data_IF_931543966403
#
_entry.id   IF_931543966403
#
_cell.length_a   1.000
_cell.length_b   1.000
_cell.length_c   1.000
_cell.angle_alpha   90.00
_cell.angle_beta   90.00
_cell.angle_gamma   90.00
#
_symmetry.space_group_name_H-M   'P 1'
#
loop_
_entity.id
_entity.type
_entity.pdbx_description
1 polymer ?
#
# COMPACT_ATOMS: atom_id res chain seq x y z
N UNK A 1 3.20 -17.43 19.73
CA UNK A 1 2.57 -17.21 20.62
C UNK A 1 0.93 -18.23 21.15
N UNK A 2 1.50 -19.22 21.69
CA UNK A 2 0.07 -20.26 21.88
C UNK A 2 -0.64 -19.65 23.39
N UNK A 3 -1.69 -19.36 23.18
CA UNK A 3 -2.51 -19.26 24.28
C UNK A 3 -3.46 -20.50 24.26
N UNK A 4 -2.87 -21.74 25.22
CA UNK A 4 -3.37 -22.94 25.83
C UNK A 4 -4.04 -21.87 27.28
N UNK A 5 -5.12 -21.69 27.40
CA UNK A 5 -5.92 -21.46 28.31
C UNK A 5 -7.24 -21.24 28.07
N UNK A 6 -8.19 -22.04 28.16
CA UNK A 6 -9.49 -21.55 28.84
C UNK A 6 -9.85 -22.89 28.94
N UNK A 7 -9.35 -24.38 29.39
CA UNK A 7 -9.80 -25.25 29.58
C UNK A 7 -10.51 -25.18 31.15
N UNK A 8 -11.28 -24.10 31.83
CA UNK A 8 -11.95 -24.84 33.26
C UNK A 8 -13.25 -23.79 33.18
N UNK A 9 -14.55 -24.08 33.03
CA UNK A 9 -16.01 -24.47 33.90
C UNK A 9 -17.05 -24.88 33.33
N UNK A 10 -17.16 -26.34 33.83
CA UNK A 10 -17.84 -26.97 33.32
C UNK A 10 -17.99 -28.43 34.25
N UNK A 11 -17.94 -28.19 35.56
CA UNK A 11 -18.12 -29.52 36.43
C UNK A 11 -18.41 -28.73 37.88
N UNK A 12 -19.95 -28.09 37.66
CA UNK A 12 -20.50 -27.95 39.14
C UNK A 12 -21.56 -28.80 39.01
N UNK A 13 -21.73 -29.94 39.00
CA UNK A 13 -23.08 -30.84 39.27
C UNK A 13 -23.51 -30.62 40.70
N UNK A 14 -23.93 -29.74 40.81
CA UNK A 14 -25.19 -30.38 42.04
C UNK A 14 -24.60 -31.27 42.97
N UNK A 15 -24.18 -30.79 44.11
CA UNK A 15 -24.32 -31.55 45.41
C UNK A 15 -25.14 -31.58 45.67
N UNK A 16 -26.63 -32.05 45.80
CA UNK A 16 -27.87 -32.36 46.19
C UNK A 16 -27.23 -32.52 47.72
N UNK A 17 -27.40 -31.26 48.72
CA UNK A 17 -27.12 -31.76 49.77
C UNK A 17 -28.17 -32.53 50.54
N UNK A 18 -28.29 -34.01 50.86
CA UNK A 18 -28.62 -34.69 51.28
C UNK A 18 -28.57 -34.58 52.85
N UNK A 19 -29.46 -33.56 53.32
CA UNK A 19 -29.64 -33.74 54.47
C UNK A 19 -30.84 -33.11 55.52
N UNK A 20 -31.70 -34.30 55.64
CA UNK A 20 -32.25 -34.88 56.83
C UNK A 20 -32.63 -36.00 56.70
N UNK A 21 -32.21 -37.11 57.30
CA UNK A 21 -32.63 -38.29 58.02
C UNK A 21 -33.22 -37.68 58.67
N UNK A 22 -33.89 -36.66 59.14
CA UNK A 22 -34.74 -37.11 60.73
C UNK A 22 -35.42 -37.98 60.80
N UNK A 23 -34.69 -39.29 61.26
CA UNK A 23 -35.78 -40.62 61.89
C UNK A 23 -36.79 -39.86 62.85
N UNK A 24 -38.01 -40.14 62.47
CA UNK A 24 -38.92 -39.73 63.87
C UNK A 24 -39.21 -41.19 65.01
N UNK A 25 -38.74 -40.61 65.92
CA UNK A 25 -38.86 -41.15 67.13
C UNK A 25 -40.40 -41.39 67.46
N UNK A 26 -41.03 -42.39 67.43
CA UNK A 26 -42.32 -43.16 67.62
C UNK A 26 -41.72 -43.34 68.66
N UNK A 27 -42.39 -42.53 70.00
CA UNK A 27 -42.37 -42.44 71.39
C UNK A 27 -43.85 -43.44 71.57
N UNK A 28 -43.32 -44.72 71.32
CA UNK A 28 -44.67 -45.13 72.38
C UNK A 28 -44.70 -45.19 73.60
N UNK A 29 -45.57 -44.12 73.41
CA UNK A 29 -46.49 -43.71 75.13
C UNK A 29 -47.40 -44.69 75.28
N UNK A 30 -47.26 -45.56 76.30
CA UNK A 30 -47.44 -46.44 76.42
C UNK A 30 -48.78 -45.99 77.36
N UNK A 31 -49.96 -45.25 77.08
CA UNK A 31 -50.57 -44.29 78.07
C UNK A 31 -51.54 -45.73 78.96
N UNK A 32 -50.92 -46.61 80.20
CA UNK A 32 -51.62 -46.87 81.12
C UNK A 32 -52.68 -46.13 81.22
N UNK A 33 -54.02 -46.78 80.70
CA UNK A 33 -55.43 -46.38 81.01
C UNK A 33 -55.44 -46.73 82.14
N UNK A 34 -55.41 -46.09 83.12
CA UNK A 34 -55.94 -46.21 84.63
C UNK A 34 -57.26 -46.55 84.55
N UNK A 35 -58.36 -47.47 84.77
CA UNK A 35 -59.59 -47.66 85.29
C UNK A 35 -59.70 -47.09 86.44
N UNK A 36 -59.69 -45.71 87.09
CA UNK A 36 -59.83 -45.00 87.85
C UNK A 36 -60.60 -43.97 88.00
N UNK A 37 -61.94 -44.06 88.69
CA UNK A 37 -62.97 -42.79 88.87
C UNK A 37 -63.81 -42.40 88.28
N UNK A 38 -64.89 -43.37 87.97
CA UNK A 38 -66.48 -43.19 87.84
C UNK A 38 -66.81 -42.46 89.29
N UNK A 39 -66.47 -41.37 89.73
CA UNK A 39 -66.97 -40.72 90.33
C UNK A 39 -67.57 -39.46 89.82
N UNK A 40 -68.92 -39.53 90.07
CA UNK A 40 -69.84 -38.12 89.34
C UNK A 40 -69.21 -36.96 88.89
N UNK A 41 -68.52 -36.57 88.09
CA UNK A 41 -68.27 -35.06 87.38
C UNK A 41 -69.50 -35.01 87.04
N UNK A 42 -69.92 -34.14 87.38
CA UNK A 42 -71.18 -33.21 87.30
C UNK A 42 -71.34 -32.53 86.04
N UNK A 43 -72.30 -33.07 85.36
CA UNK A 43 -72.51 -33.03 83.64
C UNK A 43 -72.91 -32.05 83.38
N UNK A 44 -72.57 -30.68 84.34
CA UNK A 44 -72.52 -29.44 83.85
C UNK A 44 -70.65 -29.27 83.02
N UNK A 45 -69.90 -29.72 84.35
CA UNK A 45 -68.25 -29.47 84.02
C UNK A 45 -68.04 -30.27 82.39
N UNK A 46 -68.76 -31.57 82.30
CA UNK A 46 -68.00 -32.48 81.24
C UNK A 46 -69.18 -31.68 79.75
N UNK A 47 -69.93 -30.90 80.03
CA UNK A 47 -70.69 -30.10 78.67
C UNK A 47 -69.51 -28.74 78.45
N UNK A 48 -68.87 -27.81 79.64
CA UNK A 48 -68.44 -27.02 79.37
C UNK A 48 -67.08 -27.02 78.91
N UNK A 49 -66.43 -28.33 79.10
CA UNK A 49 -64.85 -28.65 78.85
C UNK A 49 -65.22 -29.29 76.89
N UNK A 50 -66.28 -29.95 76.80
CA UNK A 50 -66.65 -30.16 75.52
C UNK A 50 -66.76 -28.35 74.58
N UNK A 51 -67.42 -27.69 75.28
CA UNK A 51 -67.80 -26.27 75.02
C UNK A 51 -66.49 -25.82 74.36
N UNK A 52 -65.76 -25.70 75.40
CA UNK A 52 -64.62 -25.21 74.96
C UNK A 52 -63.65 -26.07 74.24
N UNK A 53 -63.57 -27.45 73.80
CA UNK A 53 -62.54 -27.91 73.00
C UNK A 53 -63.40 -27.64 71.71
N UNK A 54 -64.72 -27.49 72.16
CA UNK A 54 -65.41 -27.33 70.54
C UNK A 54 -64.84 -25.85 69.88
N UNK A 55 -64.81 -25.03 70.45
CA UNK A 55 -64.06 -23.91 70.52
C UNK A 55 -62.47 -23.95 70.00
N UNK A 56 -61.76 -25.04 70.53
CA UNK A 56 -60.18 -24.55 70.53
C UNK A 56 -59.80 -25.44 68.86
N UNK A 57 -60.97 -26.72 68.29
CA UNK A 57 -61.50 -26.75 67.29
C UNK A 57 -61.91 -26.16 66.60
N UNK A 58 -62.24 -25.35 66.39
CA UNK A 58 -63.26 -24.32 65.17
C UNK A 58 -61.81 -23.83 65.10
N UNK A 59 -61.15 -22.88 66.13
CA UNK A 59 -59.77 -22.05 66.27
C UNK A 59 -58.46 -22.79 66.02
N UNK A 60 -58.14 -24.49 65.87
CA UNK A 60 -57.39 -24.70 65.33
C UNK A 60 -57.70 -25.18 63.63
N UNK A 61 -58.86 -25.39 63.48
CA UNK A 61 -59.27 -25.06 62.15
C UNK A 61 -59.11 -24.05 61.28
N UNK A 62 -59.12 -22.76 61.55
CA UNK A 62 -59.32 -21.42 61.08
C UNK A 62 -57.71 -21.20 61.01
N UNK A 63 -56.58 -21.60 61.89
CA UNK A 63 -55.30 -21.55 61.84
C UNK A 63 -55.04 -22.40 60.77
N UNK A 64 -55.23 -23.68 61.09
CA UNK A 64 -54.72 -24.36 59.98
C UNK A 64 -55.15 -23.75 58.34
N UNK A 65 -56.44 -23.09 57.97
CA UNK A 65 -56.95 -22.97 57.09
C UNK A 65 -56.40 -21.89 56.31
N UNK A 66 -55.84 -21.10 57.03
CA UNK A 66 -55.08 -19.70 56.85
C UNK A 66 -53.62 -20.20 56.40
N UNK A 67 -52.81 -21.03 57.38
CA UNK A 67 -51.50 -21.99 56.83
C UNK A 67 -51.72 -22.28 55.07
N UNK A 68 -52.26 -23.14 55.38
CA UNK A 68 -52.78 -23.83 54.18
C UNK A 68 -52.64 -22.91 52.96
N UNK A 69 -53.27 -21.70 52.92
CA UNK A 69 -53.72 -20.59 52.45
C UNK A 69 -52.07 -19.76 52.14
N UNK A 70 -51.73 -19.52 52.73
CA UNK A 70 -50.04 -18.81 52.65
C UNK A 70 -49.31 -19.61 52.22
N UNK A 71 -49.33 -20.90 52.70
CA UNK A 71 -48.46 -22.04 52.21
C UNK A 71 -48.83 -22.17 50.14
N UNK A 72 -49.79 -22.25 49.78
CA UNK A 72 -50.31 -21.97 48.73
C UNK A 72 -49.71 -20.66 47.93
N UNK A 73 -50.07 -20.14 48.65
CA UNK A 73 -49.56 -18.39 47.86
C UNK A 73 -48.12 -18.42 47.81
N UNK A 74 -47.19 -18.52 49.11
CA UNK A 74 -46.01 -18.44 49.22
C UNK A 74 -45.17 -19.85 47.61
N UNK A 75 -46.16 -21.29 47.36
CA UNK A 75 -45.70 -22.46 46.38
C UNK A 75 -46.06 -21.02 44.89
N UNK A 76 -47.08 -20.57 45.32
CA UNK A 76 -47.07 -20.04 43.54
C UNK A 76 -46.31 -18.93 43.33
N UNK A 77 -45.59 -17.97 44.25
CA UNK A 77 -44.71 -17.32 44.20
C UNK A 77 -43.78 -17.69 43.79
N UNK A 78 -43.10 -19.28 44.61
CA UNK A 78 -41.76 -19.73 43.97
C UNK A 78 -41.87 -20.32 42.53
N UNK A 79 -42.73 -20.78 42.23
CA UNK A 79 -42.99 -21.32 40.61
C UNK A 79 -42.85 -20.09 39.97
N UNK A 80 -43.84 -18.82 40.05
CA UNK A 80 -43.08 -17.35 39.23
C UNK A 80 -41.65 -17.15 38.97
N UNK A 81 -41.13 -17.61 40.44
CA UNK A 81 -39.87 -17.15 40.44
C UNK A 81 -38.55 -18.16 39.58
N UNK A 82 -38.82 -19.09 39.93
CA UNK A 82 -38.75 -20.22 38.89
C UNK A 82 -38.66 -20.05 37.78
N UNK A 83 -40.23 -20.11 36.97
CA UNK A 83 -40.46 -19.67 35.46
C UNK A 83 -39.53 -18.45 35.18
N UNK A 84 -39.34 -17.74 36.13
CA UNK A 84 -38.31 -16.42 35.74
C UNK A 84 -37.20 -16.79 35.77
N UNK A 85 -36.92 -17.57 36.30
CA UNK A 85 -35.30 -17.24 36.41
C UNK A 85 -34.57 -18.63 35.34
N UNK A 86 -35.93 -19.24 35.04
CA UNK A 86 -35.34 -20.46 33.32
C UNK A 86 -35.62 -19.33 32.51
N UNK A 87 -36.76 -18.34 31.89
CA UNK A 87 -36.87 -17.77 31.50
C UNK A 87 -35.53 -16.85 30.43
N UNK A 88 -34.82 -16.46 32.39
CA UNK A 88 -33.45 -15.44 32.25
C UNK A 88 -32.65 -16.44 31.77
N UNK A 89 -32.46 -17.59 31.73
CA UNK A 89 -30.95 -18.92 31.69
C UNK A 89 -31.50 -18.99 30.86
N UNK A 90 -32.28 -19.56 29.85
CA UNK A 90 -32.29 -19.15 28.56
C UNK A 90 -31.77 -18.20 27.27
N UNK A 91 -32.88 -17.09 28.06
CA UNK A 91 -32.30 -16.10 27.44
C UNK A 91 -30.66 -15.57 27.25
N UNK A 92 -29.71 -15.74 28.45
CA UNK A 92 -28.48 -15.65 28.66
C UNK A 92 -27.60 -16.95 27.71
N UNK A 93 -28.43 -18.09 27.61
CA UNK A 93 -28.12 -19.08 26.66
C UNK A 93 -27.75 -19.15 25.20
N UNK A 94 -28.87 -18.08 25.03
CA UNK A 94 -29.41 -17.63 23.52
C UNK A 94 -28.05 -16.32 23.61
N UNK A 95 -27.88 -16.12 24.21
CA UNK A 95 -27.03 -14.57 24.13
C UNK A 95 -24.99 -15.14 24.15
N UNK A 96 -24.89 -15.95 24.63
CA UNK A 96 -23.53 -16.81 24.94
C UNK A 96 -23.71 -17.33 23.37
N UNK A 97 -24.63 -17.99 22.98
CA UNK A 97 -24.48 -18.82 21.51
C UNK A 97 -24.44 -17.66 20.59
N UNK A 98 -25.16 -16.44 20.07
CA UNK A 98 -24.56 -15.65 19.70
C UNK A 98 -23.89 -14.99 19.49
N UNK A 99 -23.14 -14.67 20.86
CA UNK A 99 -21.64 -14.12 21.03
C UNK A 99 -20.21 -14.88 20.66
N UNK A 100 -20.37 -16.69 20.80
CA UNK A 100 -19.89 -17.36 20.40
C UNK A 100 -19.64 -17.07 18.87
N UNK A 101 -20.89 -17.06 18.02
CA UNK A 101 -20.60 -16.91 16.55
C UNK A 101 -20.01 -15.66 16.32
N UNK A 102 -20.05 -14.53 16.81
CA UNK A 102 -19.90 -13.53 16.25
C UNK A 102 -18.29 -13.20 16.77
N UNK A 103 -17.45 -13.75 18.12
CA UNK A 103 -16.67 -14.50 18.27
C UNK A 103 -15.91 -15.13 17.01
N UNK A 104 -16.24 -16.20 16.55
CA UNK A 104 -15.54 -16.77 15.41
C UNK A 104 -15.74 -16.34 13.87
N UNK A 105 -16.73 -15.07 13.43
CA UNK A 105 -16.83 -14.75 12.50
C UNK A 105 -15.91 -13.64 12.07
N UNK A 106 -15.36 -13.17 14.01
CA UNK A 106 -14.51 -11.65 13.66
C UNK A 106 -12.91 -12.53 13.62
N UNK A 107 -12.89 -13.82 14.60
CA UNK A 107 -11.72 -14.75 14.56
C UNK A 107 -11.15 -14.89 12.64
N UNK A 108 -12.09 -15.30 12.01
CA UNK A 108 -11.79 -15.71 10.71
C UNK A 108 -11.40 -14.18 10.02
N UNK A 109 -12.39 -13.55 10.07
CA UNK A 109 -11.69 -12.12 9.33
C UNK A 109 -10.80 -11.15 9.41
N UNK A 110 -10.17 -11.31 11.39
CA UNK A 110 -8.71 -11.26 11.84
C UNK A 110 -7.96 -12.11 11.02
N UNK A 111 -8.45 -13.23 10.88
CA UNK A 111 -7.39 -14.21 10.09
C UNK A 111 -7.14 -13.62 8.50
N UNK A 112 -8.13 -13.64 7.51
CA UNK A 112 -7.91 -13.19 6.75
C UNK A 112 -6.99 -11.65 6.20
N UNK A 113 -7.70 -11.14 6.90
CA UNK A 113 -6.77 -9.64 7.36
C UNK A 113 -5.47 -9.74 7.60
N UNK A 114 -5.22 -10.76 8.00
CA UNK A 114 -3.64 -10.84 8.43
C UNK A 114 -2.57 -11.65 7.43
N UNK A 115 -3.29 -12.71 6.88
CA UNK A 115 -2.95 -13.17 5.67
C UNK A 115 -2.56 -12.25 4.53
N UNK A 116 -3.44 -11.22 4.30
CA UNK A 116 -3.40 -10.09 3.27
C UNK A 116 -2.39 -9.05 3.03
N UNK A 117 -1.78 -8.51 4.65
CA UNK A 117 -1.34 -7.94 5.32
C UNK A 117 0.07 -8.76 5.13
N UNK A 118 0.39 -9.91 5.29
CA UNK A 118 1.74 -10.46 5.08
C UNK A 118 1.66 -11.10 3.36
N UNK A 119 0.68 -10.74 2.49
CA UNK A 119 0.78 -10.84 1.32
C UNK A 119 1.16 -9.29 0.54
N UNK A 120 0.96 -8.34 1.19
CA UNK A 120 1.10 -7.15 0.75
C UNK A 120 2.81 -6.62 1.45
N UNK A 121 2.65 -7.04 2.44
CA UNK A 121 4.49 -6.95 2.70
C UNK A 121 5.56 -7.96 1.82
N UNK A 122 4.95 -9.05 1.81
CA UNK A 122 6.39 -9.78 0.65
C UNK A 122 6.30 -8.79 -0.59
N UNK A 123 5.29 -8.78 -0.96
CA UNK A 123 4.89 -8.03 -2.37
C UNK A 123 5.77 -6.35 -1.97
N UNK A 124 5.59 -5.73 -1.34
CA UNK A 124 6.17 -4.67 -1.10
C UNK A 124 7.58 -4.93 -0.94
N UNK A 125 8.21 -5.91 -0.68
CA UNK A 125 10.12 -6.09 -0.45
C UNK A 125 10.04 -6.35 -1.81
N UNK A 126 9.97 -7.20 -2.57
CA UNK A 126 9.93 -7.49 -3.69
C UNK A 126 9.74 -6.04 -4.53
N UNK A 127 8.97 -5.23 -4.34
CA UNK A 127 9.00 -3.93 -5.14
C UNK A 127 10.46 -3.50 -4.95
N UNK A 128 10.55 -2.81 -3.33
CA UNK A 128 12.05 -2.55 -3.00
C UNK A 128 13.13 -2.91 -3.33
N UNK A 129 13.03 -4.48 -3.82
CA UNK A 129 14.37 -4.94 -4.52
C UNK A 129 14.83 -4.78 -5.69
N UNK A 130 13.47 -4.68 -6.81
CA UNK A 130 13.27 -4.54 -8.08
C UNK A 130 13.92 -2.94 -7.81
N UNK A 131 13.34 -1.56 -7.11
CA UNK A 131 13.79 -0.18 -7.47
C UNK A 131 15.04 -0.19 -7.13
N UNK A 132 15.97 -1.29 -5.92
CA UNK A 132 17.41 -0.94 -5.96
C UNK A 132 18.11 -1.60 -6.86
N UNK A 133 18.10 -3.06 -7.61
CA UNK A 133 18.42 -3.43 -8.57
C UNK A 133 18.33 -2.12 -10.22
N UNK A 134 17.30 -1.45 -9.92
CA UNK A 134 17.03 -0.55 -11.27
C UNK A 134 17.87 0.74 -10.43
N UNK A 135 18.19 1.26 -9.83
CA UNK A 135 19.06 2.33 -9.33
C UNK A 135 20.73 1.90 -9.70
N UNK A 136 20.98 0.90 -9.20
CA UNK A 136 21.91 0.17 -9.52
C UNK A 136 22.68 0.11 -10.66
N UNK A 137 21.51 -0.60 -11.61
CA UNK A 137 21.10 -0.75 -13.19
C UNK A 137 21.45 1.04 -13.78
N UNK A 138 20.88 2.15 -13.65
CA UNK A 138 20.79 3.40 -13.86
C UNK A 138 22.47 3.83 -13.67
N UNK A 139 22.87 3.07 -12.19
CA UNK A 139 24.12 4.25 -11.74
C UNK A 139 25.21 3.56 -12.87
N UNK A 140 25.14 1.94 -13.14
CA UNK A 140 26.29 1.55 -14.21
C UNK A 140 26.22 1.72 -15.87
N UNK A 141 24.61 2.55 -16.20
CA UNK A 141 24.33 3.03 -17.28
C UNK A 141 25.57 4.27 -17.17
N UNK A 142 24.96 5.10 -16.49
CA UNK A 142 25.54 6.26 -16.10
C UNK A 142 26.80 7.00 -16.20
N UNK A 143 27.63 5.58 -15.50
CA UNK A 143 29.24 5.52 -15.68
C UNK A 143 29.62 5.50 -17.51
N UNK A 144 29.14 3.89 -17.69
CA UNK A 144 29.57 3.40 -18.93
C UNK A 144 29.18 4.97 -19.83
N UNK A 145 28.03 5.79 -19.92
CA UNK A 145 28.05 6.81 -20.54
C UNK A 145 29.26 8.16 -20.31
N UNK A 146 30.09 7.99 -19.40
CA UNK A 146 30.97 9.49 -18.77
C UNK A 146 31.65 8.95 -19.54
N UNK A 147 32.38 7.12 -19.80
CA UNK A 147 33.27 6.69 -19.80
C UNK A 147 33.43 6.73 -21.63
N UNK A 148 32.25 6.39 -22.69
CA UNK A 148 32.06 6.73 -23.65
C UNK A 148 32.18 8.56 -23.81
N UNK A 149 31.88 9.54 -23.46
CA UNK A 149 31.51 10.79 -23.57
C UNK A 149 33.45 10.91 -23.17
N UNK A 150 33.92 10.72 -22.45
CA UNK A 150 35.35 10.91 -22.20
C UNK A 150 36.18 10.37 -23.51
N UNK A 151 35.51 8.93 -23.72
CA UNK A 151 36.44 8.24 -25.23
C UNK A 151 36.17 8.93 -26.69
N UNK A 152 34.79 9.58 -26.43
CA UNK A 152 34.73 10.55 -27.68
C UNK A 152 35.29 11.98 -28.24
N UNK A 153 35.89 12.38 -26.90
CA UNK A 153 36.37 13.58 -26.22
C UNK A 153 37.93 13.22 -27.18
N UNK A 154 38.70 12.73 -26.75
CA UNK A 154 39.59 12.07 -26.79
C UNK A 154 40.25 11.65 -28.10
N UNK A 155 38.96 11.15 -28.80
CA UNK A 155 39.19 10.66 -30.17
C UNK A 155 38.87 12.04 -31.36
N UNK A 156 38.31 12.63 -30.60
CA UNK A 156 37.98 14.24 -31.22
C UNK A 156 39.32 14.62 -31.12
N UNK A 157 39.97 14.81 -30.49
CA UNK A 157 41.77 15.51 -30.10
C UNK A 157 42.13 15.16 -30.55
N UNK A 158 42.15 13.57 -30.84
CA UNK A 158 43.34 13.06 -31.73
C UNK A 158 42.83 12.95 -33.19
N UNK A 159 41.88 13.44 -34.05
CA UNK A 159 41.25 13.25 -35.23
C UNK A 159 41.45 14.78 -35.46
N UNK A 160 41.64 15.68 -34.87
CA UNK A 160 42.16 17.55 -34.99
C UNK A 160 43.65 17.51 -34.91
N UNK A 161 44.78 16.81 -33.94
CA UNK A 161 45.68 16.39 -34.26
C UNK A 161 46.64 16.00 -35.41
N UNK A 162 45.98 14.73 -35.88
CA UNK A 162 46.08 13.91 -36.96
C UNK A 162 45.87 14.86 -38.17
N UNK A 163 44.75 15.45 -38.15
CA UNK A 163 44.39 16.98 -39.20
C UNK A 163 45.42 17.95 -39.18
N UNK A 164 46.03 18.43 -37.88
CA UNK A 164 47.27 19.66 -37.98
C UNK A 164 48.09 19.33 -38.76
N UNK A 165 48.44 17.73 -38.53
CA UNK A 165 49.57 17.28 -38.73
C UNK A 165 49.95 17.07 -40.53
N UNK A 166 48.40 16.44 -41.03
CA UNK A 166 48.24 16.40 -42.36
C UNK A 166 48.57 17.51 -43.08
N UNK A 167 47.71 18.77 -42.52
CA UNK A 167 47.74 20.14 -43.05
C UNK A 167 49.35 20.54 -43.26
N UNK A 168 49.76 20.26 -41.96
CA UNK A 168 52.14 20.60 -42.16
C UNK A 168 52.78 19.63 -43.18
N UNK A 169 52.28 18.82 -42.63
CA UNK A 169 53.02 18.15 -44.14
C UNK A 169 52.46 17.97 -45.84
N UNK A 170 51.65 18.49 -45.73
CA UNK A 170 50.85 19.52 -47.31
C UNK A 170 51.75 20.33 -47.77
N UNK A 171 51.40 21.23 -46.79
CA UNK A 171 52.14 22.64 -46.52
C UNK A 171 53.91 22.41 -46.84
N UNK A 172 54.66 21.14 -46.30
CA UNK A 172 55.93 21.35 -46.55
C UNK A 172 56.08 20.45 -48.04
N UNK A 173 55.11 19.97 -48.40
CA UNK A 173 55.16 19.06 -49.52
C UNK A 173 54.66 19.55 -50.54
N UNK A 174 54.00 20.67 -50.73
CA UNK A 174 53.90 21.89 -51.46
C UNK A 174 55.16 23.29 -51.36
N UNK A 175 56.06 23.60 -50.28
CA UNK A 175 57.12 23.66 -50.62
C UNK A 175 58.24 23.40 -51.44
N UNK A 176 58.58 22.12 -51.16
CA UNK A 176 59.47 21.49 -51.82
C UNK A 176 59.18 21.20 -52.89
N UNK A 177 58.09 20.75 -53.77
CA UNK A 177 57.62 21.13 -54.75
C UNK A 177 58.08 22.65 -55.30
N UNK A 178 57.79 23.42 -55.00
CA UNK A 178 58.25 24.85 -55.62
C UNK A 178 59.91 24.51 -55.99
N UNK A 179 60.20 24.47 -54.38
CA UNK A 179 62.09 24.52 -54.72
C UNK A 179 62.41 23.35 -55.73
N UNK A 180 61.54 22.30 -55.82
CA UNK A 180 61.71 21.33 -57.32
C UNK A 180 61.80 22.42 -58.38
N UNK A 181 60.63 22.82 -58.54
CA UNK A 181 60.33 23.84 -59.56
C UNK A 181 61.07 24.71 -60.56
N UNK A 182 62.00 25.68 -59.36
CA UNK A 182 63.15 26.26 -59.62
C UNK A 182 64.24 25.66 -59.72
N UNK A 183 64.55 24.57 -59.38
CA UNK A 183 65.42 24.02 -59.90
C UNK A 183 66.09 23.29 -60.99
N UNK A 184 64.47 22.95 -61.63
CA UNK A 184 64.52 22.55 -62.74
C UNK A 184 64.32 23.34 -63.57
N UNK A 185 63.78 24.55 -63.34
CA UNK A 185 63.63 25.82 -64.34
C UNK A 185 65.14 26.38 -64.61
N UNK A 186 65.85 26.53 -63.25
CA UNK A 186 67.36 26.83 -63.25
C UNK A 186 68.19 25.83 -64.33
N UNK A 187 68.43 24.30 -64.12
CA UNK A 187 68.39 23.76 -64.61
C UNK A 187 68.30 23.95 -66.17
N UNK A 188 66.89 23.55 -66.65
CA UNK A 188 66.46 24.24 -67.97
C UNK A 188 66.94 25.47 -68.60
N UNK A 189 67.14 26.32 -67.88
CA UNK A 189 68.08 28.07 -68.34
C UNK A 189 69.81 27.35 -68.54
N UNK A 190 70.13 26.27 -67.95
CA UNK A 190 71.78 26.36 -68.11
C UNK A 190 71.50 25.32 -69.29
N UNK A 191 70.67 24.11 -69.40
CA UNK A 191 70.86 23.02 -70.48
C UNK A 191 70.58 24.20 -71.77
N UNK A 192 69.75 25.49 -71.93
CA UNK A 192 69.34 26.46 -72.85
C UNK A 192 70.77 27.16 -73.58
N UNK A 193 71.57 27.84 -72.42
CA UNK A 193 72.11 28.68 -72.64
C UNK A 193 73.68 27.75 -73.17
N UNK A 194 73.59 26.33 -72.78
CA UNK A 194 75.18 25.52 -73.06
C UNK A 194 74.39 24.95 -74.70
N UNK A 195 73.25 24.97 -75.10
CA UNK A 195 72.63 24.31 -76.46
C UNK A 195 73.08 25.79 -76.79
N UNK A 196 73.19 26.51 -77.22
CA UNK A 196 72.78 27.79 -77.31
C UNK A 196 74.34 29.09 -76.70
N UNK A 197 75.42 28.94 -77.34
CA UNK A 197 75.95 29.56 -76.91
C UNK A 197 75.66 30.95 -77.29
N UNK A 198 75.94 32.21 -76.41
CA UNK A 198 75.13 33.29 -77.34
C UNK A 198 76.68 33.84 -78.50
N UNK A 199 76.30 33.38 -79.44
CA UNK A 199 76.95 34.27 -80.68
C UNK A 199 76.25 35.90 -80.56
N UNK A 200 77.34 36.79 -79.98
CA UNK A 200 76.69 38.23 -79.67
C UNK A 200 77.40 38.67 -81.12
N UNK A 201 76.16 38.87 -81.76
CA UNK A 201 76.13 39.90 -82.94
C UNK A 201 73.82 39.67 -83.22
N UNK A 202 73.54 41.04 -82.89
CA UNK A 202 72.04 41.43 -83.85
C UNK A 202 70.83 40.80 -83.57
N UNK A 203 70.00 41.80 -82.74
CA UNK A 203 68.87 42.29 -83.42
C UNK A 203 67.93 41.57 -82.64
N UNK A 204 66.49 42.32 -82.82
CA UNK A 204 65.02 41.51 -81.86
C UNK A 204 64.08 40.82 -83.16
N UNK A 205 63.66 39.64 -82.45
CA UNK A 205 62.27 39.49 -83.21
C UNK A 205 61.30 39.21 -81.82
N UNK A 206 59.82 39.71 -82.09
CA UNK A 206 58.87 38.50 -82.11
C UNK A 206 58.28 37.91 -80.55
N UNK A 207 57.30 38.86 -80.28
CA UNK A 207 56.05 38.78 -79.99
C UNK A 207 55.18 37.37 -80.03
N UNK A 208 55.34 36.57 -79.56
CA UNK A 208 54.74 34.90 -79.33
C UNK A 208 53.74 34.53 -78.28
N UNK A 209 52.57 35.27 -78.58
CA UNK A 209 51.07 34.79 -77.38
C UNK A 209 51.11 33.12 -77.41
N UNK A 210 51.44 32.32 -75.98
CA UNK A 210 51.14 31.56 -75.70
C UNK A 210 49.56 31.21 -74.92
N UNK A 211 48.51 30.50 -75.92
CA UNK A 211 47.51 30.97 -75.14
C UNK A 211 47.50 28.54 -74.76
N UNK A 212 46.89 28.67 -73.40
CA UNK A 212 46.39 28.07 -72.60
C UNK A 212 46.13 26.56 -72.80
N UNK A 213 47.08 25.68 -72.27
CA UNK A 213 46.70 23.97 -72.13
C UNK A 213 45.78 23.58 -71.38
N UNK A 214 45.03 23.73 -71.78
CA UNK A 214 43.42 23.36 -70.45
C UNK A 214 43.61 21.68 -70.12
N UNK A 215 44.18 21.38 -69.06
CA UNK A 215 43.96 20.05 -67.79
C UNK A 215 42.87 19.62 -67.67
N UNK A 216 42.07 19.16 -68.17
CA UNK A 216 40.52 18.38 -67.78
C UNK A 216 41.15 17.09 -67.11
N UNK A 217 40.59 16.80 -66.18
CA UNK A 217 40.78 16.36 -64.71
C UNK A 217 40.64 14.46 -65.34
N UNK A 218 41.09 13.74 -64.00
CA UNK A 218 40.92 12.40 -64.13
C UNK A 218 40.76 11.99 -62.77
N UNK A 219 39.97 11.22 -62.50
CA UNK A 219 39.51 10.27 -61.51
C UNK A 219 38.65 9.42 -61.41
N UNK A 220 38.87 8.09 -61.82
CA UNK A 220 38.30 7.50 -61.04
C UNK A 220 36.83 6.75 -60.77
N UNK A 221 35.98 6.00 -61.09
CA UNK A 221 35.20 4.99 -60.54
C UNK A 221 35.71 3.94 -59.99
N UNK A 222 35.03 3.13 -58.66
CA UNK A 222 35.52 1.79 -58.20
C UNK A 222 34.32 2.23 -56.79
N UNK A 223 32.64 1.33 -57.08
CA UNK A 223 32.45 0.32 -56.75
C UNK A 223 32.54 -0.50 -55.43
N UNK A 224 31.94 -0.78 -54.59
CA UNK A 224 30.56 -1.75 -53.82
C UNK A 224 31.28 -1.89 -53.06
N UNK A 225 29.46 -2.39 -52.11
CA UNK A 225 29.83 -3.57 -51.28
C UNK A 225 28.19 -3.28 -50.27
N UNK A 226 27.36 -4.29 -50.73
CA UNK A 226 26.24 -4.89 -49.44
C UNK A 226 25.39 -4.31 -48.76
N UNK A 227 24.46 -4.23 -48.64
CA UNK A 227 23.03 -3.89 -47.96
C UNK A 227 22.52 -4.94 -47.29
N UNK A 228 21.64 -5.35 -46.28
CA UNK A 228 20.72 -4.54 -45.11
C UNK A 228 20.55 -5.38 -43.45
N UNK A 229 19.62 -5.00 -42.88
CA UNK A 229 18.59 -4.00 -42.97
C UNK A 229 17.76 -3.53 -41.42
N UNK A 230 16.83 -2.45 -41.84
CA UNK A 230 15.65 -2.14 -41.07
C UNK A 230 15.20 -2.11 -39.18
N UNK A 231 15.37 -0.95 -39.18
CA UNK A 231 13.69 -0.22 -38.57
C UNK A 231 14.06 1.18 -38.01
N UNK A 232 13.05 1.73 -37.69
CA UNK A 232 12.62 2.84 -38.05
C UNK A 232 12.55 4.39 -37.95
N UNK A 233 11.95 5.11 -38.62
CA UNK A 233 12.08 6.81 -38.69
C UNK A 233 11.91 7.27 -37.26
N UNK A 234 12.47 8.32 -36.77
CA UNK A 234 12.06 9.19 -36.00
C UNK A 234 12.73 10.57 -36.58
N UNK A 235 11.63 11.69 -37.04
CA UNK A 235 11.35 12.81 -37.68
C UNK A 235 12.34 13.97 -36.34
N UNK A 236 13.50 14.58 -37.32
CA UNK A 236 13.83 15.61 -36.99
C UNK A 236 13.16 16.72 -36.59
N UNK A 237 13.88 17.15 -35.24
CA UNK A 237 14.68 18.63 -35.29
C UNK A 237 14.04 19.81 -35.03
N UNK A 238 13.71 20.05 -33.88
CA UNK A 238 13.70 21.85 -33.78
C UNK A 238 14.77 21.98 -32.34
N UNK A 239 15.85 22.79 -32.90
CA UNK A 239 16.87 23.04 -31.74
C UNK A 239 15.86 24.75 -31.26
N UNK A 240 15.80 25.13 -30.06
CA UNK A 240 15.37 26.03 -29.67
C UNK A 240 16.16 26.50 -28.37
N UNK A 241 17.18 27.34 -28.26
CA UNK A 241 17.93 27.60 -27.32
C UNK A 241 17.20 28.42 -26.25
N UNK A 242 17.16 28.14 -24.64
CA UNK A 242 16.33 29.07 -24.12
C UNK A 242 16.70 28.25 -21.96
N UNK A 243 17.72 28.60 -21.89
CA UNK A 243 17.65 29.47 -20.56
C UNK A 243 17.62 28.17 -19.90
N UNK A 244 19.17 27.64 -18.75
CA UNK A 244 18.66 27.06 -17.80
C UNK A 244 17.92 27.89 -16.66
N UNK A 245 17.13 26.61 -15.67
CA UNK A 245 16.40 27.07 -14.43
C UNK A 245 16.23 25.71 -13.88
N UNK A 246 17.24 25.66 -12.76
CA UNK A 246 17.57 24.78 -12.06
C UNK A 246 16.44 24.54 -11.50
N UNK A 247 15.02 24.08 -11.61
CA UNK A 247 13.92 23.30 -10.88
C UNK A 247 14.58 22.48 -9.80
N UNK A 248 13.99 22.95 -8.70
CA UNK A 248 14.24 21.62 -7.52
C UNK A 248 12.94 20.88 -7.57
N UNK A 249 12.61 19.66 -7.90
CA UNK A 249 11.89 19.18 -7.77
C UNK A 249 11.03 18.83 -6.42
N UNK A 250 9.98 19.17 -5.65
CA UNK A 250 9.79 19.03 -4.20
C UNK A 250 9.29 17.68 -4.34
N UNK A 251 10.41 16.65 -3.80
CA UNK A 251 9.50 15.73 -2.99
C UNK A 251 7.84 15.79 -2.23
N UNK A 252 7.14 16.01 -2.42
CA UNK A 252 5.63 15.81 -1.80
C UNK A 252 4.60 15.60 -2.57
N UNK A 253 4.38 14.42 -3.02
CA UNK A 253 3.18 14.28 -3.70
C UNK A 253 2.49 13.71 -2.95
N UNK A 254 1.81 14.41 -1.36
CA UNK A 254 0.56 14.55 -0.15
C UNK A 254 0.11 15.55 -0.52
N UNK A 255 0.00 16.62 -1.51
CA UNK A 255 -0.54 17.99 -1.39
C UNK A 255 -1.82 17.97 -3.12
N UNK A 256 -1.78 16.97 -3.74
CA UNK A 256 -2.47 17.07 -4.92
C UNK A 256 -3.73 17.46 -4.92
N UNK A 257 -4.56 18.33 -3.76
CA UNK A 257 -5.90 18.18 -4.05
C UNK A 257 -5.44 19.54 -4.46
N UNK A 258 -4.43 20.54 -4.18
CA UNK A 258 -4.78 22.23 -4.06
C UNK A 258 -4.17 22.74 -5.11
N UNK A 259 -3.36 21.89 -6.21
CA UNK A 259 -3.26 22.30 -7.62
C UNK A 259 -4.15 22.92 -8.39
N UNK A 260 -5.19 22.32 -8.78
CA UNK A 260 -6.56 23.07 -9.21
C UNK A 260 -7.31 23.69 -8.58
N UNK A 261 -7.35 24.30 -7.62
CA UNK A 261 -7.79 25.11 -6.48
C UNK A 261 -7.75 26.62 -7.32
N UNK A 262 -8.58 27.02 -7.64
CA UNK A 262 -8.28 28.56 -8.37
C UNK A 262 -8.28 29.67 -7.45
N UNK A 263 -8.57 29.25 -6.12
CA UNK A 263 -8.10 30.23 -4.85
C UNK A 263 -6.73 30.19 -4.76
N UNK A 264 -6.38 28.90 -4.40
CA UNK A 264 -5.10 28.50 -4.18
C UNK A 264 -4.31 28.94 -5.14
N UNK A 265 -4.05 29.30 -6.19
CA UNK A 265 -3.46 29.61 -7.46
C UNK A 265 -3.17 31.54 -7.31
N UNK A 266 -4.22 31.91 -6.89
CA UNK A 266 -4.74 33.72 -6.37
C UNK A 266 -3.89 33.89 -5.27
N UNK A 267 -3.21 33.17 -4.62
CA UNK A 267 -2.84 33.54 -3.12
C UNK A 267 -3.86 34.26 -2.15
N UNK A 268 -5.06 34.28 -2.32
CA UNK A 268 -5.80 34.67 -1.22
C UNK A 268 -6.33 33.59 0.04
N UNK A 269 -6.02 34.43 1.26
CA UNK A 269 -6.67 33.24 1.90
C UNK A 269 -8.32 32.97 2.26
N UNK A 270 -8.07 31.78 1.78
CA UNK A 270 -9.41 30.77 2.15
C UNK A 270 -9.55 29.53 2.63
N UNK A 271 -10.60 29.34 3.48
CA UNK A 271 -10.66 28.22 4.05
C UNK A 271 -10.96 26.64 3.40
N UNK A 272 -9.86 26.10 3.34
CA UNK A 272 -10.17 24.76 2.78
C UNK A 272 -9.46 23.80 4.42
N UNK A 273 -8.93 24.57 5.42
CA UNK A 273 -8.68 24.38 6.86
C UNK A 273 -9.32 24.05 7.75
N UNK A 274 -10.54 24.79 7.75
CA UNK A 274 -11.49 24.64 8.73
C UNK A 274 -12.20 23.29 8.48
N UNK A 275 -12.43 22.48 9.40
CA UNK A 275 -12.90 20.84 9.03
C UNK A 275 -14.96 21.58 9.34
N UNK A 276 -15.04 20.98 8.23
CA UNK A 276 -16.52 20.94 7.78
C UNK A 276 -17.60 20.16 8.37
N UNK A 277 -17.67 20.70 9.79
CA UNK A 277 -18.76 19.73 9.85
C UNK A 277 -20.32 20.58 9.74
N UNK A 278 -20.66 21.02 8.89
CA UNK A 278 -21.66 21.37 8.28
C UNK A 278 -21.80 20.99 7.00
N UNK A 279 -21.35 20.18 5.82
CA UNK A 279 -21.29 20.10 4.88
C UNK A 279 -21.22 18.27 4.48
N UNK A 280 -21.87 17.68 5.26
CA UNK A 280 -22.48 16.54 4.60
C UNK A 280 -21.25 15.30 5.00
N UNK A 281 -21.50 14.05 5.19
CA UNK A 281 -20.60 13.07 4.85
C UNK A 281 -19.57 13.39 4.21
N UNK A 282 -18.37 12.76 4.13
CA UNK A 282 -17.05 12.36 3.49
C UNK A 282 -17.79 12.04 1.68
N UNK A 283 -18.34 10.77 1.92
CA UNK A 283 -19.23 10.49 0.81
C UNK A 283 -20.02 10.66 -0.01
N UNK A 284 -20.81 12.18 0.52
CA UNK A 284 -21.68 13.47 -0.70
C UNK A 284 -20.60 13.95 -1.26
N UNK A 285 -19.52 14.31 -0.66
CA UNK A 285 -18.27 15.14 -1.31
C UNK A 285 -17.35 14.74 -2.55
N UNK A 286 -17.16 12.84 -2.31
CA UNK A 286 -16.52 12.46 -3.25
C UNK A 286 -18.36 12.21 -4.43
N UNK A 287 -19.48 12.02 -3.98
CA UNK A 287 -20.61 12.17 -5.03
C UNK A 287 -20.56 13.41 -5.98
N UNK A 288 -20.39 14.57 -5.58
CA UNK A 288 -20.27 16.08 -5.85
C UNK A 288 -19.24 16.06 -7.04
N UNK A 289 -18.04 15.68 -6.44
CA UNK A 289 -16.79 15.66 -7.25
C UNK A 289 -16.89 14.53 -8.48
N UNK A 290 -17.48 13.29 -8.21
CA UNK A 290 -17.29 12.59 -9.38
C UNK A 290 -19.13 13.71 -10.42
N UNK A 291 -20.17 14.13 -10.01
CA UNK A 291 -20.84 14.84 -10.87
C UNK A 291 -20.25 15.85 -11.38
N UNK A 292 -19.65 16.26 -10.81
CA UNK A 292 -18.78 17.53 -11.21
C UNK A 292 -17.98 17.34 -12.16
N UNK A 293 -16.90 15.99 -12.08
CA UNK A 293 -15.88 15.23 -13.21
C UNK A 293 -16.44 14.73 -14.65
N UNK A 294 -17.94 14.32 -13.91
CA UNK A 294 -18.04 12.96 -15.31
C UNK A 294 -19.73 13.85 -15.79
N UNK A 295 -20.44 14.59 -15.02
CA UNK A 295 -21.64 14.74 -15.01
C UNK A 295 -22.57 13.94 -14.81
N UNK A 296 -23.52 14.46 -14.38
CA UNK A 296 -24.86 13.92 -13.69
C UNK A 296 -24.91 12.63 -14.95
N UNK A 297 -24.80 11.10 -14.32
CA UNK A 297 -25.01 10.35 -15.57
C UNK A 297 -26.76 10.25 -15.85
N UNK A 298 -27.15 10.48 -17.12
CA UNK A 298 -28.52 10.27 -17.15
C UNK A 298 -29.02 9.41 -17.54
#
# INVERSE_FOLDING_TARGET
>A
MSFRGVEHVRELTTKAGDTRQGGVATVDEDDDFQEGLVGDMDGKAVRQQLTQKSLELAQLQRTHDEYVKSSCEYERELEIEVDRYEKKTLQLEQAVVLLEHAKNDLGSSMGDIKEELQTSQRREHMLQMQIDEMKWKIQRLEQENDELETSARIAQATIEDLRHKSETLLEQNVFLQHEKEEVLKKLSSIIIAEVHPADMNGAPPGRATSARYSRKSSSCLVEALVEPPTSPAVVQESVAKGKKKKGRRPEVLETCLHLTCRKCRANKPHSHNGGSDERGSIAEFFERLRVFLFGSDH
#
